data_IF_804511730771
#
_entry.id   IF_804511730771
#
_cell.length_a   1.000
_cell.length_b   1.000
_cell.length_c   1.000
_cell.angle_alpha   90.00
_cell.angle_beta   90.00
_cell.angle_gamma   90.00
#
_symmetry.space_group_name_H-M   'P 1'
#
loop_
_entity.id
_entity.type
_entity.pdbx_description
1 polymer ?
#
# COMPACT_ATOMS: atom_id res chain seq x y z
N UNK A 1 -2.37 6.07 -9.81
CA UNK A 1 -2.60 4.98 -9.02
C UNK A 1 -2.62 5.81 -7.83
N UNK A 2 -1.30 6.31 -6.77
CA UNK A 2 -1.98 6.82 -5.31
C UNK A 2 -2.70 7.67 -5.05
N UNK A 3 -2.91 8.65 -6.18
CA UNK A 3 -3.73 9.78 -6.01
C UNK A 3 -4.89 9.69 -6.10
N UNK A 4 -5.64 8.64 -6.49
CA UNK A 4 -6.86 8.09 -6.58
C UNK A 4 -7.52 8.02 -5.25
N UNK A 5 -6.48 7.70 -4.00
CA UNK A 5 -6.95 7.47 -2.82
C UNK A 5 -6.81 8.81 -1.61
N UNK A 6 -6.98 9.46 -2.41
CA UNK A 6 -6.99 11.02 -1.66
C UNK A 6 -5.94 11.39 -0.90
N UNK A 7 -4.61 11.26 -0.74
CA UNK A 7 -3.66 11.18 0.15
C UNK A 7 -3.80 9.74 1.36
N UNK A 8 -4.55 9.42 1.40
CA UNK A 8 -4.56 7.91 2.19
C UNK A 8 -3.54 6.74 2.07
N UNK A 9 -3.22 6.40 0.67
CA UNK A 9 -1.84 5.68 0.36
C UNK A 9 -0.91 6.73 -0.36
N UNK A 10 0.47 6.61 0.32
CA UNK A 10 1.76 6.76 0.28
C UNK A 10 3.00 6.33 -0.33
N UNK A 11 3.44 6.24 -1.61
CA UNK A 11 4.16 5.84 -2.44
C UNK A 11 5.70 5.97 -2.13
N UNK A 12 6.57 5.41 -1.29
CA UNK A 12 8.06 5.70 -1.15
C UNK A 12 8.78 4.52 -2.07
N UNK A 13 9.80 5.16 -2.77
CA UNK A 13 10.52 4.21 -3.03
C UNK A 13 12.41 4.08 -2.19
N UNK A 14 12.26 2.90 -2.14
CA UNK A 14 13.34 2.33 -1.01
C UNK A 14 14.57 1.93 -1.69
N UNK A 15 15.72 1.81 -1.76
CA UNK A 15 16.52 0.86 -2.61
C UNK A 15 16.75 -0.05 -1.77
N UNK A 16 17.23 -1.21 -2.44
CA UNK A 16 17.11 -2.47 -1.63
C UNK A 16 15.82 -3.40 -1.33
N UNK A 17 14.41 -2.78 -1.63
CA UNK A 17 13.50 -3.36 -0.92
C UNK A 17 12.07 -3.97 -1.94
N UNK A 18 12.58 -5.04 -1.83
CA UNK A 18 11.29 -5.54 -2.90
C UNK A 18 9.68 -4.50 -2.87
N UNK A 19 9.17 -4.93 -3.80
CA UNK A 19 7.75 -3.92 -3.75
C UNK A 19 6.86 -4.54 -2.55
N UNK A 20 6.48 -4.09 -1.86
CA UNK A 20 6.05 -4.63 -0.24
C UNK A 20 4.83 -2.98 0.12
N UNK A 21 3.61 -3.48 0.62
CA UNK A 21 2.47 -2.78 1.32
C UNK A 21 2.42 -3.06 2.48
N UNK A 22 2.67 -1.38 3.09
CA UNK A 22 3.00 -1.60 4.65
C UNK A 22 2.12 -0.78 5.06
N UNK A 23 0.77 -1.38 5.86
CA UNK A 23 -0.83 -1.23 6.61
C UNK A 23 0.02 -0.47 7.91
N UNK A 24 -0.41 0.67 7.94
CA UNK A 24 -0.01 1.62 9.36
C UNK A 24 -1.64 1.97 9.70
N UNK A 25 -1.52 2.52 11.00
CA UNK A 25 -2.24 2.95 11.65
C UNK A 25 -2.60 4.28 12.28
N UNK A 26 -3.64 4.86 12.86
CA UNK A 26 -3.56 6.21 13.17
C UNK A 26 -2.57 7.07 13.44
N UNK A 27 -1.56 6.54 14.16
CA UNK A 27 -0.23 6.79 14.70
C UNK A 27 1.19 6.60 14.11
N UNK A 28 1.04 6.34 12.27
CA UNK A 28 1.63 6.09 11.86
C UNK A 28 2.46 4.60 11.81
N UNK A 29 2.08 4.12 12.72
CA UNK A 29 3.21 2.79 12.74
C UNK A 29 2.57 1.39 12.23
N UNK A 30 3.32 0.77 11.84
CA UNK A 30 3.38 -0.53 10.89
C UNK A 30 2.59 -1.07 11.71
N UNK A 31 1.70 -1.74 11.45
CA UNK A 31 0.82 -2.81 11.60
C UNK A 31 1.55 -4.15 11.40
N UNK A 32 1.14 -3.86 9.50
CA UNK A 32 1.62 -5.36 9.08
C UNK A 32 2.18 -4.62 7.58
N UNK A 33 2.81 -6.01 6.96
CA UNK A 33 3.78 -5.51 5.85
C UNK A 33 3.07 -6.63 4.99
N UNK A 34 3.30 -6.42 4.11
CA UNK A 34 2.91 -7.66 2.80
C UNK A 34 3.79 -7.43 1.39
N UNK A 35 4.04 -8.41 1.22
CA UNK A 35 4.65 -8.87 -0.21
C UNK A 35 4.05 -8.45 -1.24
N UNK A 36 4.07 -7.66 -2.53
CA UNK A 36 3.39 -7.38 -3.69
C UNK A 36 4.08 -7.79 -4.75
N UNK A 37 4.76 -8.49 -4.68
CA UNK A 37 5.77 -8.73 -6.25
C UNK A 37 4.98 -9.24 -7.18
N UNK A 38 3.70 -10.79 -6.67
CA UNK A 38 3.05 -10.64 -7.43
C UNK A 38 1.73 -10.28 -7.96
N UNK A 39 1.56 -9.34 -7.36
CA UNK A 39 0.03 -8.86 -7.39
C UNK A 39 0.03 -7.89 -8.47
N UNK A 40 -1.09 -7.55 -9.57
CA UNK A 40 -0.94 -6.81 -10.61
C UNK A 40 -2.06 -5.59 -9.79
N UNK A 41 -1.72 -4.38 -11.03
CA UNK A 41 -2.14 -2.98 -10.44
C UNK A 41 -3.60 -3.21 -9.94
N UNK A 42 -4.69 -3.96 -10.53
CA UNK A 42 -5.73 -4.20 -10.33
C UNK A 42 -6.04 -4.84 -9.21
N UNK A 43 -5.60 -6.06 -8.79
CA UNK A 43 -5.71 -6.13 -7.57
C UNK A 43 -5.18 -5.33 -6.39
N UNK A 44 -4.14 -4.81 -6.18
CA UNK A 44 -3.31 -3.33 -5.70
C UNK A 44 -4.79 -2.68 -5.76
N UNK A 45 -5.37 -2.15 -6.74
CA UNK A 45 -6.64 -0.63 -6.52
C UNK A 45 -7.83 -1.57 -5.30
N UNK A 46 -8.32 -3.07 -5.93
CA UNK A 46 -9.50 -3.87 -5.37
C UNK A 46 -8.78 -3.99 -3.70
N UNK A 47 -7.73 -4.23 -3.54
CA UNK A 47 -7.20 -4.30 -2.16
C UNK A 47 -7.35 -2.96 -1.65
N UNK A 48 -7.35 -1.79 -2.06
CA UNK A 48 -6.67 -0.65 -1.33
C UNK A 48 -8.28 0.29 -1.09
N UNK A 49 -9.09 -0.47 -2.16
CA UNK A 49 -11.02 0.11 -1.98
C UNK A 49 -11.02 -0.27 -0.54
N UNK A 50 -11.36 -1.92 -0.75
CA UNK A 50 -11.78 -2.78 0.26
C UNK A 50 -11.12 -2.71 1.75
N UNK A 51 -9.79 -1.70 1.75
CA UNK A 51 -8.89 -1.75 3.50
C UNK A 51 -9.20 0.12 3.82
N UNK A 52 -9.61 0.67 2.89
CA UNK A 52 -9.65 2.27 2.83
C UNK A 52 -11.15 2.88 2.58
N UNK A 53 -11.96 2.13 2.51
CA UNK A 53 -13.44 2.33 2.76
C UNK A 53 -13.46 2.15 4.52
#
# INVERSE_FOLDING_TARGET
>A
MARQFGGKVKVKHVRGVRPQVALKDADFKTKEVLSVEKWDTDTLIDFFNQWLE
#
